data_IF_244064363226
#
_entry.id   IF_244064363226
#
_cell.length_a   1.000
_cell.length_b   1.000
_cell.length_c   1.000
_cell.angle_alpha   90.00
_cell.angle_beta   90.00
_cell.angle_gamma   90.00
#
_symmetry.space_group_name_H-M   'P 1'
#
loop_
_entity.id
_entity.type
_entity.pdbx_description
1 polymer ?
#
# COMPACT_ATOMS: atom_id res chain seq x y z
N UNK A 1 -14.38 12.86 9.63
CA UNK A 1 -15.03 13.61 10.95
C UNK A 1 -15.64 12.36 11.47
N UNK A 2 -16.71 11.42 10.90
CA UNK A 2 -17.21 10.66 11.78
C UNK A 2 -16.74 9.50 12.57
N UNK A 3 -15.96 9.17 12.12
CA UNK A 3 -15.12 8.00 12.54
C UNK A 3 -14.35 8.31 13.75
N UNK A 4 -13.58 9.77 14.28
CA UNK A 4 -13.02 9.75 14.88
C UNK A 4 -14.13 10.48 16.10
N UNK A 5 -15.07 10.74 16.41
CA UNK A 5 -15.97 10.74 17.15
C UNK A 5 -16.29 9.42 17.74
N UNK A 6 -16.07 8.42 17.09
CA UNK A 6 -16.91 7.08 17.35
C UNK A 6 -15.70 6.45 18.28
N UNK A 7 -14.24 6.75 17.81
CA UNK A 7 -12.88 6.51 18.46
C UNK A 7 -12.78 7.15 19.58
N UNK A 8 -13.25 8.05 19.88
CA UNK A 8 -12.85 8.57 20.80
C UNK A 8 -14.48 8.35 22.37
N UNK A 9 -15.30 8.53 21.54
CA UNK A 9 -16.48 7.92 22.38
C UNK A 9 -16.69 6.54 22.90
N UNK A 10 -15.27 5.38 22.14
CA UNK A 10 -15.19 3.87 22.65
C UNK A 10 -13.60 3.91 23.69
N UNK A 11 -13.26 5.24 23.46
CA UNK A 11 -12.02 5.69 24.97
C UNK A 11 -12.63 6.08 26.20
N UNK A 12 -13.64 7.34 25.72
CA UNK A 12 -13.94 7.03 27.60
C UNK A 12 -14.63 6.14 27.92
N UNK A 13 -15.63 5.06 27.52
CA UNK A 13 -16.83 4.13 27.65
C UNK A 13 -15.36 3.43 28.35
N UNK A 14 -15.01 2.81 27.83
CA UNK A 14 -13.67 1.73 28.21
C UNK A 14 -13.05 2.56 29.82
N UNK A 15 -12.35 4.07 29.60
CA UNK A 15 -11.92 4.81 30.71
C UNK A 15 -12.82 4.65 32.13
N UNK A 16 -13.93 5.03 31.84
CA UNK A 16 -15.40 5.07 32.78
C UNK A 16 -15.69 3.89 33.46
N UNK A 17 -15.32 2.72 32.59
CA UNK A 17 -15.94 1.44 32.93
C UNK A 17 -14.60 1.15 33.93
N UNK A 18 -13.57 1.12 33.67
CA UNK A 18 -11.91 0.84 34.48
C UNK A 18 -12.27 1.42 36.20
N UNK A 19 -12.72 2.96 36.31
CA UNK A 19 -12.39 3.32 37.16
C UNK A 19 -13.38 2.78 38.19
N UNK A 20 -15.05 2.52 37.72
CA UNK A 20 -16.14 1.87 38.58
C UNK A 20 -15.75 0.69 38.71
N UNK A 21 -14.72 -0.25 38.25
CA UNK A 21 -14.10 -1.94 38.26
C UNK A 21 -13.22 -1.76 39.35
N UNK A 22 -12.22 -0.41 39.91
CA UNK A 22 -11.29 -0.75 41.25
C UNK A 22 -11.95 -0.90 42.28
N UNK A 23 -11.96 -1.84 42.95
CA UNK A 23 -12.27 -1.78 44.13
C UNK A 23 -11.73 -0.98 45.18
N UNK A 24 -12.80 -0.05 45.62
CA UNK A 24 -12.56 0.93 46.91
C UNK A 24 -11.91 0.36 47.94
N UNK A 25 -10.27 -0.07 48.17
CA UNK A 25 -9.60 -0.33 49.15
C UNK A 25 -10.14 0.41 50.16
N UNK A 26 -10.49 0.43 51.35
CA UNK A 26 -10.55 1.19 52.52
C UNK A 26 -9.16 1.01 52.87
N UNK A 27 -8.45 1.92 52.77
CA UNK A 27 -7.13 1.92 53.52
C UNK A 27 -7.59 2.01 55.32
N UNK A 28 -7.98 0.64 55.49
CA UNK A 28 -8.11 1.48 57.34
C UNK A 28 -6.83 1.07 57.85
N UNK A 29 -6.44 2.62 57.83
CA UNK A 29 -5.56 2.84 58.52
C UNK A 29 -5.39 1.95 59.78
N UNK A 30 -5.01 1.20 60.75
CA UNK A 30 -5.11 0.75 62.34
C UNK A 30 -4.70 1.37 62.90
N UNK A 31 -4.94 2.31 63.32
CA UNK A 31 -4.45 3.75 64.30
C UNK A 31 -4.40 3.16 65.61
N UNK A 32 -4.72 1.64 65.97
CA UNK A 32 -4.11 0.92 66.99
C UNK A 32 -2.92 0.56 67.18
N UNK A 33 -2.01 0.61 66.34
CA UNK A 33 -0.23 0.29 66.18
C UNK A 33 0.26 2.05 66.49
N UNK A 34 -0.15 3.10 66.47
CA UNK A 34 0.39 4.45 67.47
C UNK A 34 0.06 4.66 68.77
N UNK A 35 -0.70 3.95 69.54
CA UNK A 35 -1.30 3.95 70.77
C UNK A 35 -0.11 3.14 71.91
N UNK A 36 1.09 3.53 71.48
CA UNK A 36 1.71 2.86 72.96
C UNK A 36 2.23 4.29 73.52
N UNK A 37 1.35 4.77 75.01
CA UNK A 37 1.59 6.11 75.51
C UNK A 37 0.33 6.81 76.15
N UNK A 38 -0.11 6.09 77.69
CA UNK A 38 -0.49 7.25 78.21
C UNK A 38 -1.90 7.01 79.14
N UNK A 39 -2.10 6.49 79.96
CA UNK A 39 -3.06 6.97 81.18
C UNK A 39 -4.41 6.95 81.20
N UNK A 40 -5.01 5.90 81.60
CA UNK A 40 -7.19 5.91 81.97
C UNK A 40 -6.91 5.00 83.66
N UNK A 41 -6.93 5.24 84.87
CA UNK A 41 -7.14 4.58 85.78
C UNK A 41 -8.46 4.00 85.58
N UNK A 42 -8.58 2.33 86.35
CA UNK A 42 -9.25 2.02 86.68
C UNK A 42 -9.56 1.10 88.32
N UNK A 43 -9.95 2.05 89.34
CA UNK A 43 -9.52 1.63 91.10
C UNK A 43 -9.79 0.59 91.62
N UNK A 44 -9.98 -0.49 91.01
CA UNK A 44 -10.38 -1.59 91.76
C UNK A 44 -9.40 -3.13 91.55
N UNK A 45 -8.26 -3.69 91.59
CA UNK A 45 -7.33 -4.56 91.91
C UNK A 45 -6.77 -4.68 92.62
N UNK A 46 -7.10 -5.25 93.87
CA UNK A 46 -5.80 -5.44 95.01
C UNK A 46 -4.57 -5.95 94.40
N UNK A 47 -3.65 -6.10 94.30
CA UNK A 47 -2.97 -7.36 94.13
C UNK A 47 -2.64 -7.94 95.37
N UNK A 48 -2.53 -9.23 95.74
CA UNK A 48 -1.85 -10.09 96.67
C UNK A 48 -0.73 -9.73 96.78
N UNK A 49 0.34 -9.25 97.86
CA UNK A 49 1.70 -9.73 97.72
C UNK A 49 1.97 -10.93 98.18
N UNK A 50 2.55 -11.33 97.56
CA UNK A 50 3.85 -12.42 97.70
C UNK A 50 4.95 -11.40 97.72
N UNK A 51 5.59 -11.18 99.40
CA UNK A 51 6.72 -10.93 99.77
C UNK A 51 7.46 -11.72 99.29
N UNK A 52 8.00 -11.83 98.30
CA UNK A 52 9.90 -12.08 97.84
C UNK A 52 10.36 -10.45 98.23
N UNK A 53 11.65 -10.21 98.77
CA UNK A 53 12.34 -9.33 98.84
C UNK A 53 12.59 -8.55 97.81
N UNK A 54 12.76 -7.02 97.52
CA UNK A 54 13.10 -6.47 96.37
C UNK A 54 14.07 -7.21 95.61
N UNK A 55 14.39 -7.73 94.73
CA UNK A 55 15.35 -7.75 94.09
C UNK A 55 16.72 -6.95 94.04
N UNK A 56 17.44 -7.26 94.92
CA UNK A 56 18.64 -5.54 94.82
C UNK A 56 19.60 -7.08 94.05
N UNK A 57 19.48 -6.32 92.46
CA UNK A 57 20.97 -7.34 91.63
C UNK A 57 22.11 -6.23 92.35
N UNK A 58 23.02 -7.45 92.11
CA UNK A 58 24.45 -6.66 92.29
C UNK A 58 24.80 -5.81 90.59
N UNK A 59 25.78 -5.16 90.63
CA UNK A 59 26.68 -4.63 89.65
C UNK A 59 26.83 -5.62 88.69
N UNK A 60 27.02 -6.52 88.88
CA UNK A 60 27.44 -7.83 88.11
C UNK A 60 26.17 -8.31 87.52
N UNK A 61 25.30 -8.77 88.12
CA UNK A 61 24.19 -9.49 87.51
C UNK A 61 23.19 -8.05 86.53
N UNK A 62 23.61 -6.81 87.16
CA UNK A 62 23.25 -6.06 85.79
C UNK A 62 24.26 -5.83 84.63
N UNK A 63 25.04 -5.95 84.83
CA UNK A 63 25.98 -6.08 83.76
C UNK A 63 26.00 -7.21 82.56
N UNK A 64 25.73 -8.34 83.42
CA UNK A 64 25.03 -9.97 82.66
C UNK A 64 23.81 -10.05 81.74
N UNK A 65 22.83 -9.25 82.32
CA UNK A 65 21.72 -8.61 82.02
C UNK A 65 21.65 -8.22 80.61
N UNK A 66 22.35 -7.04 80.76
CA UNK A 66 22.57 -5.79 79.57
C UNK A 66 23.17 -6.54 78.42
N UNK A 67 24.11 -7.90 79.10
CA UNK A 67 25.03 -8.20 77.60
C UNK A 67 23.96 -9.14 77.23
N UNK A 68 22.74 -9.87 77.96
CA UNK A 68 21.90 -11.00 77.60
C UNK A 68 21.34 -10.55 76.77
N UNK A 69 20.48 -8.83 77.04
CA UNK A 69 20.05 -8.45 76.02
C UNK A 69 20.30 -7.67 74.95
N UNK A 70 21.56 -7.62 74.95
CA UNK A 70 22.04 -6.50 73.94
C UNK A 70 22.72 -8.05 72.70
N UNK A 71 23.14 -8.97 73.43
CA UNK A 71 23.15 -10.30 71.96
C UNK A 71 21.93 -10.38 72.11
N UNK A 72 21.06 -10.65 72.39
CA UNK A 72 19.51 -11.14 72.19
C UNK A 72 19.13 -9.83 71.10
N UNK A 73 19.08 -8.73 70.96
CA UNK A 73 18.78 -7.72 69.83
C UNK A 73 20.22 -8.28 68.69
N UNK A 74 21.25 -7.82 68.88
CA UNK A 74 22.12 -8.21 67.88
C UNK A 74 21.84 -9.25 67.36
N UNK A 75 21.56 -10.87 67.67
CA UNK A 75 20.88 -11.67 66.70
C UNK A 75 19.34 -11.77 65.97
N UNK A 76 18.43 -10.36 66.92
CA UNK A 76 17.30 -10.38 66.55
C UNK A 76 17.74 -9.33 64.61
N UNK A 77 18.61 -8.51 65.25
CA UNK A 77 18.60 -7.50 63.59
C UNK A 77 19.78 -8.03 62.58
N UNK A 78 20.57 -9.45 63.62
CA UNK A 78 21.31 -10.06 62.19
C UNK A 78 20.14 -11.23 61.64
N UNK A 79 19.33 -11.59 62.15
CA UNK A 79 17.97 -12.31 61.85
C UNK A 79 17.19 -11.84 60.75
N UNK A 80 17.00 -10.60 61.09
CA UNK A 80 15.59 -9.39 60.50
C UNK A 80 16.36 -8.77 59.05
N UNK A 81 17.83 -8.23 59.25
CA UNK A 81 18.58 -7.64 58.75
C UNK A 81 19.88 -7.91 57.73
N UNK A 82 20.72 -9.16 58.48
CA UNK A 82 21.51 -9.58 57.77
C UNK A 82 21.77 -10.26 56.22
N UNK A 83 20.49 -10.02 55.82
CA UNK A 83 20.46 -10.13 54.16
C UNK A 83 20.10 -8.57 53.65
N UNK A 84 20.27 -7.47 54.22
CA UNK A 84 19.76 -6.21 53.70
C UNK A 84 21.00 -5.92 52.68
N UNK A 85 22.26 -6.66 53.04
CA UNK A 85 23.54 -5.69 51.98
C UNK A 85 23.30 -6.86 50.47
N UNK A 86 22.42 -7.78 50.64
CA UNK A 86 22.41 -8.99 49.60
C UNK A 86 21.53 -8.34 48.67
N UNK A 87 20.31 -8.06 49.64
CA UNK A 87 19.09 -7.31 49.13
C UNK A 87 19.34 -6.09 48.25
N UNK A 88 20.42 -5.35 49.15
CA UNK A 88 20.47 -4.07 48.29
C UNK A 88 21.40 -4.00 47.20
N UNK A 89 22.40 -5.14 47.23
CA UNK A 89 23.23 -5.52 45.67
C UNK A 89 22.08 -6.46 44.72
N UNK A 90 21.42 -7.35 45.18
CA UNK A 90 20.50 -7.49 44.13
C UNK A 90 19.37 -6.55 43.42
N UNK A 91 18.64 -5.46 44.18
CA UNK A 91 18.20 -4.52 44.17
C UNK A 91 19.20 -3.82 42.60
N UNK A 92 20.39 -3.30 43.34
CA UNK A 92 21.10 -2.57 42.30
C UNK A 92 21.58 -3.18 41.20
N UNK A 93 21.45 -4.27 40.90
CA UNK A 93 22.00 -5.54 40.16
C UNK A 93 20.34 -5.23 38.86
N UNK A 94 19.66 -5.67 39.37
CA UNK A 94 17.93 -5.36 39.36
C UNK A 94 17.68 -4.41 38.18
N UNK A 95 17.90 -3.40 38.93
CA UNK A 95 18.06 -1.98 38.54
C UNK A 95 18.28 -1.52 37.24
N UNK A 96 20.08 -1.98 37.29
CA UNK A 96 21.37 -1.97 36.25
C UNK A 96 20.41 -3.03 34.81
N UNK A 97 20.13 -4.13 35.38
CA UNK A 97 19.49 -5.20 34.36
C UNK A 97 18.34 -4.30 33.12
N UNK A 98 17.42 -3.74 34.30
CA UNK A 98 16.16 -3.31 33.90
C UNK A 98 16.67 -1.90 32.63
N UNK A 99 17.15 -1.34 33.07
CA UNK A 99 18.13 -0.17 32.65
C UNK A 99 18.46 -0.39 31.44
N UNK A 100 19.19 -1.35 31.56
CA UNK A 100 19.94 -2.22 29.98
C UNK A 100 18.66 -2.37 28.72
N UNK A 101 18.01 -3.58 29.61
CA UNK A 101 17.00 -3.81 28.84
C UNK A 101 16.01 -2.70 28.32
N UNK A 102 15.86 -1.76 29.18
CA UNK A 102 14.49 -0.57 28.15
C UNK A 102 15.76 0.09 27.54
N UNK A 103 16.96 0.28 27.50
CA UNK A 103 17.72 1.12 26.63
C UNK A 103 18.01 -0.35 25.47
N UNK A 104 18.15 -1.34 25.20
CA UNK A 104 18.06 -2.03 24.03
C UNK A 104 16.41 -2.39 23.33
N UNK A 105 15.45 -2.16 24.19
CA UNK A 105 14.47 -2.43 23.82
C UNK A 105 13.56 -0.78 22.85
N UNK A 106 13.95 0.20 23.50
CA UNK A 106 14.10 1.50 23.14
C UNK A 106 14.76 1.81 21.57
N UNK A 107 16.25 1.14 21.80
CA UNK A 107 16.53 1.16 20.43
C UNK A 107 16.65 0.19 19.54
N UNK A 108 15.79 -0.95 19.56
CA UNK A 108 15.06 -1.85 18.94
C UNK A 108 13.91 -1.42 18.16
N UNK A 109 12.85 -0.74 19.03
CA UNK A 109 11.69 0.22 18.73
C UNK A 109 12.08 1.15 17.94
N UNK A 110 12.95 2.06 17.84
CA UNK A 110 13.16 3.05 17.03
C UNK A 110 13.13 2.60 15.75
N UNK A 111 14.57 1.07 15.52
CA UNK A 111 14.96 0.80 14.34
C UNK A 111 13.28 0.38 14.11
N UNK A 112 13.12 -0.53 14.48
CA UNK A 112 11.52 -1.09 13.82
C UNK A 112 10.86 -0.23 13.02
N UNK A 113 10.71 1.21 14.18
CA UNK A 113 9.51 2.10 13.76
C UNK A 113 10.18 2.82 12.16
N UNK A 114 11.76 3.20 12.24
CA UNK A 114 12.04 3.23 10.98
C UNK A 114 12.44 2.49 9.73
N UNK A 115 12.40 1.18 10.16
CA UNK A 115 12.14 0.37 9.24
C UNK A 115 10.44 -0.28 8.37
N UNK A 116 9.53 0.47 9.30
CA UNK A 116 8.07 0.68 9.01
C UNK A 116 7.91 1.69 8.16
N UNK A 117 8.78 2.77 8.65
CA UNK A 117 8.50 4.36 8.03
C UNK A 117 9.24 3.89 6.37
N UNK A 118 10.12 3.10 6.58
CA UNK A 118 10.62 3.52 5.19
C UNK A 118 10.06 2.03 4.13
N UNK A 119 9.56 1.16 5.09
CA UNK A 119 8.35 -0.10 4.29
C UNK A 119 7.15 0.55 3.45
N UNK A 120 6.71 1.85 4.50
CA UNK A 120 5.40 2.30 4.36
C UNK A 120 5.75 3.07 3.23
N UNK A 121 6.65 3.78 3.43
CA UNK A 121 6.77 4.96 1.92
C UNK A 121 6.98 4.38 0.88
N UNK A 122 7.82 3.18 0.84
CA UNK A 122 8.47 2.08 -0.60
C UNK A 122 7.10 1.49 -0.74
N UNK A 123 5.99 1.51 -0.15
CA UNK A 123 4.64 0.51 -0.47
C UNK A 123 4.11 2.01 -1.33
N UNK A 124 3.44 3.17 -0.63
CA UNK A 124 3.39 4.08 -1.01
C UNK A 124 3.90 4.42 -2.86
N UNK A 125 5.01 4.77 -2.73
CA UNK A 125 5.83 4.84 -3.81
C UNK A 125 5.43 4.00 -4.62
N UNK A 126 5.86 2.26 -4.42
CA UNK A 126 5.12 1.17 -5.38
C UNK A 126 4.03 1.51 -5.86
N UNK A 127 2.92 1.33 -4.83
CA UNK A 127 1.40 1.92 -5.77
C UNK A 127 0.84 2.96 -6.10
N UNK A 128 1.60 4.03 -5.99
CA UNK A 128 1.53 5.63 -6.94
C UNK A 128 1.79 4.84 -8.20
N UNK A 129 3.36 4.40 -7.96
CA UNK A 129 3.73 3.77 -9.30
C UNK A 129 3.54 2.53 -10.11
N UNK A 130 2.67 1.75 -9.39
CA UNK A 130 1.88 0.76 -9.94
C UNK A 130 0.51 1.72 -10.59
N UNK A 131 -0.45 2.24 -9.84
CA UNK A 131 -1.71 3.09 -10.42
C UNK A 131 -1.13 3.74 -11.72
N UNK A 132 -0.26 4.76 -11.40
CA UNK A 132 0.28 5.58 -12.75
C UNK A 132 0.58 4.78 -14.05
N UNK A 133 1.98 3.33 -13.62
CA UNK A 133 1.50 2.80 -15.28
C UNK A 133 0.53 1.91 -15.67
N UNK A 134 -0.60 1.78 -14.56
CA UNK A 134 -1.91 1.20 -15.11
C UNK A 134 -3.09 2.27 -15.78
N UNK A 135 -3.07 3.69 -15.29
CA UNK A 135 -3.35 4.66 -15.73
C UNK A 135 -2.89 4.88 -17.47
N UNK A 136 -1.98 4.91 -17.43
CA UNK A 136 -0.72 4.96 -18.97
C UNK A 136 -1.45 4.07 -19.58
N UNK A 137 -1.20 2.80 -19.28
CA UNK A 137 -1.46 1.23 -20.10
C UNK A 137 -2.85 1.44 -20.39
N UNK A 138 -3.76 1.52 -19.54
CA UNK A 138 -5.57 1.76 -20.11
C UNK A 138 -5.91 3.09 -20.58
N UNK A 139 -5.08 4.18 -20.93
CA UNK A 139 -5.25 5.72 -21.63
C UNK A 139 -4.52 5.01 -22.71
N UNK A 140 -3.91 4.60 -23.44
CA UNK A 140 -2.91 4.09 -24.41
C UNK A 140 -3.80 2.56 -24.78
N UNK A 141 -4.76 1.97 -24.14
CA UNK A 141 -5.80 0.89 -25.00
C UNK A 141 -6.60 1.61 -25.69
N UNK A 142 -7.28 2.82 -24.43
CA UNK A 142 -8.41 2.88 -25.43
C UNK A 142 -8.28 4.26 -26.25
N UNK A 143 -7.10 4.37 -26.50
CA UNK A 143 -6.79 5.14 -27.50
C UNK A 143 -6.10 4.56 -29.04
N UNK A 144 -5.99 3.50 -28.92
CA UNK A 144 -5.61 2.80 -29.64
C UNK A 144 -7.33 1.97 -30.35
N UNK A 145 -8.19 1.92 -28.85
CA UNK A 145 -9.19 1.60 -29.71
C UNK A 145 -10.13 2.21 -30.54
N UNK A 146 -10.02 3.22 -29.67
CA UNK A 146 -10.57 4.40 -30.39
C UNK A 146 -10.03 4.86 -31.55
N UNK A 147 -8.92 4.35 -32.27
CA UNK A 147 -8.36 4.51 -33.45
C UNK A 147 -9.02 4.02 -34.71
N UNK A 148 -8.94 2.07 -33.78
CA UNK A 148 -8.92 1.53 -34.66
C UNK A 148 -10.19 1.56 -35.04
N UNK A 149 -11.24 1.95 -34.35
CA UNK A 149 -12.83 2.08 -34.74
C UNK A 149 -12.89 2.86 -35.76
N UNK A 150 -12.31 4.40 -35.54
CA UNK A 150 -12.37 5.57 -36.19
C UNK A 150 -11.99 4.92 -37.51
N UNK A 151 -10.80 4.35 -37.60
CA UNK A 151 -10.15 3.81 -39.16
C UNK A 151 -11.33 2.63 -40.05
N UNK A 152 -11.71 1.79 -38.72
CA UNK A 152 -13.00 1.13 -39.67
C UNK A 152 -14.31 2.09 -39.84
N UNK A 153 -14.58 2.80 -39.45
CA UNK A 153 -15.48 3.86 -39.86
C UNK A 153 -15.29 5.07 -40.82
N UNK A 154 -14.27 4.65 -41.40
CA UNK A 154 -13.63 5.52 -42.32
C UNK A 154 -13.00 6.57 -42.16
N UNK A 155 -12.79 7.27 -40.98
CA UNK A 155 -11.87 9.04 -40.35
C UNK A 155 -10.99 8.87 -41.24
N UNK A 156 -11.23 10.14 -41.87
CA UNK A 156 -10.31 10.80 -42.60
C UNK A 156 -8.76 10.66 -41.59
N UNK A 157 -9.02 11.34 -40.29
CA UNK A 157 -7.89 11.42 -39.32
C UNK A 157 -8.26 10.39 -38.11
N UNK A 158 -7.59 9.79 -37.65
CA UNK A 158 -7.92 8.94 -36.31
C UNK A 158 -7.19 9.84 -34.87
N UNK A 159 -6.51 10.26 -35.33
CA UNK A 159 -5.88 11.32 -34.31
C UNK A 159 -6.93 12.36 -33.97
N UNK A 160 -7.20 13.20 -34.83
CA UNK A 160 -8.47 14.19 -34.90
C UNK A 160 -9.47 13.68 -34.13
N UNK A 161 -10.40 12.59 -34.91
CA UNK A 161 -11.27 11.91 -34.11
C UNK A 161 -10.93 11.95 -32.54
N UNK A 162 -9.92 11.00 -32.14
CA UNK A 162 -9.13 10.82 -30.43
C UNK A 162 -9.42 11.96 -29.91
N UNK A 163 -8.81 13.04 -30.61
CA UNK A 163 -9.11 14.82 -29.84
C UNK A 163 -10.17 15.36 -29.50
N UNK A 164 -11.04 15.00 -30.17
CA UNK A 164 -12.21 15.50 -30.63
C UNK A 164 -13.37 14.57 -29.84
N UNK A 165 -13.25 13.03 -29.61
CA UNK A 165 -14.36 12.33 -28.91
C UNK A 165 -15.21 12.68 -28.01
N UNK A 166 -15.83 12.27 -27.59
CA UNK A 166 -16.12 12.61 -25.82
C UNK A 166 -16.29 11.42 -25.63
N UNK A 167 -15.72 10.93 -24.70
CA UNK A 167 -14.98 10.07 -23.90
C UNK A 167 -15.94 9.39 -22.55
N UNK A 168 -16.92 10.34 -22.05
CA UNK A 168 -17.57 10.29 -20.79
C UNK A 168 -18.66 9.36 -21.01
N UNK A 169 -19.01 8.52 -22.23
CA UNK A 169 -19.78 7.52 -22.01
C UNK A 169 -19.19 6.11 -22.40
N UNK A 170 -17.58 6.37 -22.30
CA UNK A 170 -16.82 4.95 -22.65
C UNK A 170 -16.70 4.34 -21.03
N UNK A 171 -16.52 3.13 -21.25
CA UNK A 171 -16.28 2.20 -19.75
C UNK A 171 -15.67 1.40 -19.71
N UNK A 172 -14.57 1.20 -18.75
CA UNK A 172 -13.85 -0.23 -18.74
C UNK A 172 -14.69 -1.40 -18.06
N UNK A 173 -14.75 -2.82 -18.47
CA UNK A 173 -15.71 -3.70 -18.01
C UNK A 173 -14.40 -4.43 -17.10
N UNK A 174 -15.44 -5.62 -16.57
CA UNK A 174 -14.30 -6.25 -15.73
C UNK A 174 -13.19 -7.49 -16.64
N UNK A 175 -13.62 -7.61 -17.73
CA UNK A 175 -12.56 -8.08 -18.49
C UNK A 175 -11.75 -7.19 -19.17
N UNK A 176 -11.06 -5.97 -19.03
CA UNK A 176 -10.36 -4.81 -19.50
C UNK A 176 -11.02 -4.45 -20.77
N UNK A 177 -11.91 -4.78 -21.46
CA UNK A 177 -12.32 -4.10 -22.40
C UNK A 177 -13.15 -2.70 -22.72
N UNK A 178 -12.98 -2.05 -23.19
CA UNK A 178 -13.99 -0.78 -23.33
C UNK A 178 -15.00 -0.76 -24.38
N UNK A 179 -16.47 -0.72 -23.87
CA UNK A 179 -17.73 -0.71 -23.70
C UNK A 179 -18.22 1.02 -24.47
N UNK A 180 -18.73 1.20 -25.69
CA UNK A 180 -19.26 2.37 -26.10
C UNK A 180 -18.74 2.95 -27.27
N UNK A 181 -16.98 2.44 -27.17
CA UNK A 181 -16.52 3.46 -28.26
C UNK A 181 -16.45 3.64 -29.84
N UNK A 182 -17.83 2.62 -30.12
CA UNK A 182 -18.19 2.34 -31.52
C UNK A 182 -19.06 3.31 -32.00
N UNK A 183 -20.12 3.33 -30.94
CA UNK A 183 -21.46 3.89 -30.47
C UNK A 183 -20.71 5.92 -30.46
N UNK A 184 -19.65 5.71 -29.11
CA UNK A 184 -19.37 7.26 -29.56
C UNK A 184 -18.50 7.38 -30.73
N UNK A 185 -17.77 6.87 -31.66
CA UNK A 185 -17.40 7.33 -32.91
C UNK A 185 -18.31 7.58 -33.65
N UNK A 186 -19.39 6.63 -33.50
CA UNK A 186 -20.49 7.03 -34.82
C UNK A 186 -21.44 8.22 -34.60
N UNK A 187 -21.76 8.57 -33.01
CA UNK A 187 -22.16 9.70 -32.52
C UNK A 187 -21.29 10.85 -33.29
N UNK A 188 -20.09 10.94 -33.22
CA UNK A 188 -19.07 12.00 -33.78
C UNK A 188 -19.02 11.91 -35.48
N UNK A 189 -18.92 10.43 -36.03
CA UNK A 189 -19.70 10.58 -37.75
C UNK A 189 -20.88 11.65 -37.95
N UNK A 190 -22.04 11.29 -36.89
CA UNK A 190 -23.13 11.91 -37.53
C UNK A 190 -22.96 13.52 -37.47
N UNK A 191 -22.18 13.94 -36.19
CA UNK A 191 -22.49 15.22 -35.75
C UNK A 191 -21.38 15.97 -36.49
N UNK A 192 -20.04 15.48 -36.86
CA UNK A 192 -19.09 15.95 -37.72
C UNK A 192 -18.55 14.97 -38.70
N UNK A 193 -19.79 15.17 -39.97
CA UNK A 193 -19.36 14.51 -41.01
C UNK A 193 -18.41 14.50 -41.87
N UNK A 194 -17.84 15.44 -41.69
CA UNK A 194 -16.46 16.12 -42.78
C UNK A 194 -15.32 15.46 -41.99
N UNK A 195 -15.14 14.73 -40.81
CA UNK A 195 -13.85 13.90 -40.61
C UNK A 195 -13.88 12.80 -40.85
N UNK A 196 -14.70 12.20 -41.43
CA UNK A 196 -15.04 11.08 -42.36
C UNK A 196 -15.33 10.99 -43.89
N UNK A 197 -14.45 9.90 -44.33
CA UNK A 197 -14.97 9.57 -45.70
C UNK A 197 -15.95 9.49 -46.21
N UNK A 198 -16.61 9.92 -47.01
CA UNK A 198 -18.01 9.61 -47.72
C UNK A 198 -18.09 8.42 -48.30
N UNK A 199 -18.49 7.92 -48.37
CA UNK A 199 -18.67 6.29 -48.93
C UNK A 199 -18.91 6.95 -50.66
N UNK A 200 -18.30 7.26 -51.20
CA UNK A 200 -18.22 7.40 -52.73
C UNK A 200 -18.51 6.14 -53.20
N UNK A 201 -20.15 5.80 -53.47
CA UNK A 201 -20.26 4.44 -55.13
C UNK A 201 -19.06 4.00 -55.06
N UNK A 202 -19.23 2.99 -55.75
CA UNK A 202 -17.77 1.67 -56.08
C UNK A 202 -17.33 2.41 -57.85
N UNK A 203 -17.89 3.41 -58.11
CA UNK A 203 -17.29 4.57 -59.30
C UNK A 203 -15.71 5.15 -58.88
N UNK A 204 -15.53 5.50 -58.00
CA UNK A 204 -14.46 5.94 -57.06
C UNK A 204 -13.43 5.18 -56.69
N UNK A 205 -13.43 3.83 -57.43
CA UNK A 205 -12.01 2.64 -57.24
C UNK A 205 -11.18 3.39 -58.51
N UNK A 206 -10.47 4.34 -58.12
CA UNK A 206 -9.54 4.80 -58.68
C UNK A 206 -8.17 5.30 -58.19
N UNK A 207 -8.23 5.18 -56.72
CA UNK A 207 -7.23 5.74 -56.06
C UNK A 207 -5.98 5.31 -55.55
N UNK A 208 -5.37 4.32 -56.49
CA UNK A 208 -4.06 3.39 -56.98
C UNK A 208 -3.43 4.69 -57.44
N UNK A 209 -2.48 5.88 -56.26
CA UNK A 209 -1.34 6.52 -57.25
C UNK A 209 0.20 5.72 -57.81
N UNK A 210 -0.01 5.34 -58.88
CA UNK A 210 1.59 5.34 -59.61
C UNK A 210 1.69 6.60 -60.26
N UNK A 211 2.94 7.41 -59.84
CA UNK A 211 3.37 8.59 -60.76
C UNK A 211 3.07 9.02 -61.92
N UNK A 212 1.93 9.54 -62.20
CA UNK A 212 1.48 9.51 -63.76
C UNK A 212 2.98 10.23 -64.61
N UNK A 213 3.78 9.24 -64.83
CA UNK A 213 4.03 9.10 -66.07
C UNK A 213 3.18 7.87 -67.19
N UNK A 214 2.05 8.67 -68.27
CA UNK A 214 1.69 7.77 -68.96
C UNK A 214 2.35 6.87 -69.52
N UNK A 215 3.25 7.88 -70.12
CA UNK A 215 4.03 5.99 -70.79
C UNK A 215 4.72 5.27 -70.32
N UNK A 216 5.07 5.20 -68.65
CA UNK A 216 5.35 4.42 -67.93
C UNK A 216 4.10 2.98 -67.50
N UNK A 217 3.17 3.79 -67.41
CA UNK A 217 1.78 3.20 -67.59
C UNK A 217 1.32 2.23 -68.73
N UNK A 218 1.36 2.77 -69.80
CA UNK A 218 1.55 2.00 -71.39
C UNK A 218 2.06 1.35 -71.56
N UNK A 219 3.94 1.49 -71.00
CA UNK A 219 4.54 0.02 -71.41
C UNK A 219 4.07 -0.79 -70.09
N UNK A 220 3.94 -0.90 -68.98
CA UNK A 220 3.54 -1.80 -68.35
C UNK A 220 2.29 -2.52 -68.51
N UNK A 221 1.38 -1.94 -69.22
CA UNK A 221 0.10 -2.07 -69.55
C UNK A 221 0.32 -3.28 -71.03
N UNK A 222 1.25 -3.02 -71.74
CA UNK A 222 1.39 -3.13 -72.95
C UNK A 222 2.57 -4.97 -72.63
N UNK A 223 3.35 -4.93 -71.43
CA UNK A 223 4.31 -5.57 -71.53
C UNK A 223 3.14 -7.15 -70.35
N UNK A 224 2.06 -6.52 -69.33
CA UNK A 224 1.28 -7.51 -69.64
C UNK A 224 0.16 -8.25 -70.54
N UNK A 225 -0.04 -7.36 -71.46
CA UNK A 225 -1.05 -7.68 -72.42
C UNK A 225 -0.09 -8.95 -73.39
N UNK A 226 1.11 -8.51 -73.66
CA UNK A 226 2.23 -9.52 -74.34
C UNK A 226 2.50 -10.62 -73.04
N UNK A 227 2.27 -10.78 -72.40
CA UNK A 227 2.46 -12.07 -71.34
C UNK A 227 1.36 -12.85 -71.30
N UNK A 228 0.05 -12.03 -71.48
CA UNK A 228 -1.22 -12.77 -71.83
C UNK A 228 -1.11 -13.44 -73.23
N UNK A 229 -1.01 -12.64 -74.49
CA UNK A 229 -0.46 -13.41 -75.47
C UNK A 229 0.52 -14.26 -75.67
N UNK A 230 1.59 -14.38 -74.67
CA UNK A 230 2.31 -14.99 -75.00
C UNK A 230 1.57 -16.79 -74.37
N UNK A 231 0.88 -16.74 -73.34
CA UNK A 231 0.26 -17.94 -72.55
C UNK A 231 -0.68 -18.14 -73.45
N UNK A 232 -1.18 -16.98 -74.97
CA UNK A 232 -2.20 -17.81 -75.00
C UNK A 232 -1.84 -18.56 -76.58
N UNK A 233 -0.60 -18.08 -76.91
CA UNK A 233 0.13 -18.33 -78.05
C UNK A 233 0.55 -19.70 -77.82
N UNK A 234 0.94 -19.95 -76.85
CA UNK A 234 1.70 -21.34 -76.03
C UNK A 234 0.44 -22.17 -76.39
N UNK A 235 -1.09 -21.55 -76.13
CA UNK A 235 -2.24 -22.73 -75.92
C UNK A 235 -2.60 -23.16 -77.34
N UNK A 236 -2.11 -21.96 -78.04
CA UNK A 236 -2.92 -22.47 -79.68
C UNK A 236 -2.17 -21.14 -80.84
N UNK A 237 -1.31 -21.76 -81.39
CA UNK A 237 -0.42 -21.10 -82.54
C UNK A 237 -1.29 -19.54 -83.37
N UNK A 238 -2.17 -19.81 -83.10
CA UNK A 238 -3.07 -18.39 -84.37
C UNK A 238 -2.78 -17.11 -83.61
N UNK A 239 -2.26 -17.09 -82.53
CA UNK A 239 -2.06 -16.14 -81.62
C UNK A 239 -0.71 -16.14 -81.71
N UNK A 240 0.21 -16.29 -82.19
CA UNK A 240 1.71 -15.88 -82.45
C UNK A 240 1.95 -14.61 -83.22
N UNK A 241 1.19 -14.24 -84.14
CA UNK A 241 0.85 -13.05 -84.19
C UNK A 241 0.26 -11.83 -84.07
N UNK A 242 -0.48 -11.83 -83.35
CA UNK A 242 -0.44 -11.56 -81.74
C UNK A 242 0.44 -10.46 -81.02
N UNK A 243 1.25 -11.70 -80.21
CA UNK A 243 2.25 -11.66 -80.07
C UNK A 243 3.47 -10.58 -80.21
N UNK A 244 3.57 -11.02 -81.63
CA UNK A 244 4.62 -10.17 -82.52
C UNK A 244 3.97 -9.07 -82.40
N UNK A 245 2.66 -8.55 -83.30
CA UNK A 245 1.96 -7.07 -82.70
C UNK A 245 2.44 -6.19 -81.69
N UNK A 246 2.00 -7.08 -80.29
CA UNK A 246 1.93 -6.62 -79.09
C UNK A 246 3.85 -5.91 -78.67
N UNK A 247 4.56 -6.48 -79.02
CA UNK A 247 6.22 -6.78 -78.75
C UNK A 247 6.59 -5.36 -79.76
N UNK A 248 6.49 -5.57 -81.22
CA UNK A 248 6.60 -4.27 -81.98
C UNK A 248 5.67 -3.05 -81.41
N UNK A 249 4.60 -3.16 -80.70
CA UNK A 249 4.08 -1.77 -80.09
C UNK A 249 4.91 -1.16 -78.72
N UNK A 250 5.21 -2.22 -78.39
CA UNK A 250 5.98 -2.23 -76.24
C UNK A 250 7.58 -1.64 -76.81
N UNK A 251 7.98 -2.34 -78.21
CA UNK A 251 9.46 -1.65 -78.85
C UNK A 251 9.33 -0.27 -79.28
N UNK A 252 8.02 0.05 -79.93
CA UNK A 252 7.77 1.77 -80.09
C UNK A 252 7.43 2.55 -78.85
N UNK A 253 6.82 2.31 -77.89
CA UNK A 253 6.56 2.75 -76.66
C UNK A 253 7.67 2.94 -76.03
N UNK A 254 8.38 1.82 -75.93
CA UNK A 254 10.11 2.32 -75.34
C UNK A 254 10.64 2.94 -76.25
N UNK A 255 10.84 3.29 -77.62
CA UNK A 255 11.60 4.17 -78.44
C UNK A 255 11.30 5.45 -78.48
N UNK A 256 10.04 6.11 -77.71
CA UNK A 256 9.51 7.06 -78.10
C UNK A 256 10.34 8.16 -76.57
N UNK A 257 10.75 9.07 -77.06
CA UNK A 257 12.17 9.83 -75.99
C UNK A 257 10.81 10.89 -75.31
#
# INVERSE_FOLDING_TARGET
MQMEYVKQATSLKYFVEKVQKTPKFPLRLDLQFFSDGGSGDDPDKKPEGTDDPPKTFTQEELDEIVKKRLERERNKSAEQYGDYNDVKAKLAAYEKAEGERKKQEMTELERLQAEKEEADKKALEASEAAQKAQEKANARILNTEIKSVARALDANDPGDVLALLDKSSIQLDENGEYQGVEEAVNALKESKPWMFKKVVGADAAGGANPGTNPRANEILALERELEEAKAKALKDSKFAGEVTRIYNKLLEAKAKK
#
